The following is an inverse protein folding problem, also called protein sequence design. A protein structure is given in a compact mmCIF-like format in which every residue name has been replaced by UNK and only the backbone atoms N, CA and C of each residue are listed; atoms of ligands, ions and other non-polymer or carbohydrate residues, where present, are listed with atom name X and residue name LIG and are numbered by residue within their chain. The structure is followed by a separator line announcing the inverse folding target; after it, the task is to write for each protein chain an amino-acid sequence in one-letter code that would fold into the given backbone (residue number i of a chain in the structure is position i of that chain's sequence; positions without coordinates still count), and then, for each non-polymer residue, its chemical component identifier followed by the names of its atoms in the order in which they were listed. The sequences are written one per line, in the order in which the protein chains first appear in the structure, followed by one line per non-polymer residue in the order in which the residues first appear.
data_IF_356517209500
#
_entry.id   IF_356517209500
#
_cell.length_a   1.000
_cell.length_b   1.000
_cell.length_c   1.000
_cell.angle_alpha   90.00
_cell.angle_beta   90.00
_cell.angle_gamma   90.00
#
_symmetry.space_group_name_H-M   'P 1'
#
loop_
_entity.id
_entity.type
_entity.pdbx_description
1 polymer ?
#
# COMPACT_ATOMS: atom_id res chain seq x y z
N UNK A 1 0.65 -14.84 -5.21
CA UNK A 1 0.00 -13.71 -5.97
C UNK A 1 1.29 -13.85 -7.02
N UNK A 2 1.12 -13.82 -8.37
CA UNK A 2 2.00 -13.33 -9.41
C UNK A 2 2.32 -12.21 -9.70
N UNK A 3 3.64 -11.57 -10.12
CA UNK A 3 3.73 -10.43 -9.77
C UNK A 3 4.05 -10.47 -11.89
N UNK A 4 3.10 -9.60 -12.11
CA UNK A 4 3.64 -9.13 -14.05
C UNK A 4 4.23 -8.46 -14.50
N UNK A 5 5.53 -8.56 -14.54
CA UNK A 5 6.26 -7.53 -15.81
C UNK A 5 7.18 -7.72 -16.36
N UNK A 6 7.83 -7.02 -17.23
CA UNK A 6 8.20 -6.48 -18.81
C UNK A 6 8.95 -8.11 -18.80
N UNK A 7 9.85 -8.76 -17.78
CA UNK A 7 10.80 -9.94 -17.69
C UNK A 7 9.84 -10.88 -17.87
N UNK A 8 8.48 -11.24 -17.32
CA UNK A 8 8.06 -12.37 -17.20
C UNK A 8 6.37 -12.70 -18.31
N UNK A 9 6.16 -11.68 -18.81
CA UNK A 9 4.85 -11.52 -19.73
C UNK A 9 4.51 -12.79 -20.35
N UNK A 10 5.19 -13.17 -20.62
CA UNK A 10 5.18 -14.69 -21.95
C UNK A 10 5.10 -15.38 -21.13
N UNK A 11 5.55 -15.72 -19.90
CA UNK A 11 5.68 -16.73 -19.02
C UNK A 11 4.29 -16.98 -18.43
N UNK A 12 3.68 -15.47 -18.20
CA UNK A 12 2.14 -15.32 -17.60
C UNK A 12 1.47 -16.09 -17.61
N UNK A 13 1.43 -16.89 -18.83
CA UNK A 13 -0.12 -17.58 -19.00
C UNK A 13 0.24 -18.82 -18.66
N UNK A 14 1.21 -19.29 -18.50
CA UNK A 14 1.90 -20.39 -17.98
C UNK A 14 1.60 -20.78 -16.19
N UNK A 15 2.27 -19.54 -15.49
CA UNK A 15 1.89 -20.23 -13.98
C UNK A 15 0.72 -19.15 -13.81
N UNK A 16 -0.27 -18.27 -14.11
CA UNK A 16 -1.14 -17.77 -13.96
C UNK A 16 -2.50 -18.48 -13.35
N UNK A 17 -2.40 -19.71 -13.94
CA UNK A 17 -3.68 -20.40 -13.65
C UNK A 17 -3.38 -21.74 -12.69
N UNK A 18 -1.91 -21.09 -11.55
CA UNK A 18 -1.61 -21.78 -10.46
C UNK A 18 -1.63 -21.01 -9.44
N UNK A 19 -1.26 -19.17 -9.64
CA UNK A 19 -1.98 -18.65 -8.87
C UNK A 19 -2.43 -18.38 -8.23
N UNK A 20 -3.08 -17.84 -7.12
CA UNK A 20 -3.66 -17.43 -6.08
C UNK A 20 -4.22 -15.96 -6.29
N UNK A 21 -3.72 -15.24 -7.09
CA UNK A 21 -3.89 -13.89 -7.45
C UNK A 21 -2.60 -13.26 -8.55
N UNK A 22 -3.15 -12.20 -9.13
CA UNK A 22 -1.64 -11.52 -10.21
C UNK A 22 -1.36 -9.79 -9.47
N UNK A 23 -0.40 -9.25 -9.32
CA UNK A 23 -0.01 -7.66 -9.70
C UNK A 23 0.59 -7.78 -10.79
N UNK A 24 -0.30 -6.07 -11.06
CA UNK A 24 0.65 -5.32 -12.36
C UNK A 24 1.49 -4.23 -11.62
N UNK A 25 2.72 -4.33 -12.29
CA UNK A 25 3.51 -3.22 -11.60
C UNK A 25 3.40 -2.37 -13.39
N UNK A 26 2.78 -1.38 -13.12
CA UNK A 26 2.95 -0.31 -14.27
C UNK A 26 4.00 0.30 -14.34
N UNK A 27 5.31 0.61 -13.46
CA UNK A 27 6.51 1.00 -13.72
C UNK A 27 7.51 -0.04 -14.45
N UNK A 28 7.17 -1.25 -14.14
CA UNK A 28 7.98 -2.25 -14.89
C UNK A 28 7.42 -2.67 -16.15
N UNK A 29 6.09 -2.53 -16.68
CA UNK A 29 5.29 -2.27 -17.88
C UNK A 29 5.81 -1.29 -18.57
N UNK A 30 5.66 -1.54 -20.31
CA UNK A 30 5.76 -0.54 -21.11
C UNK A 30 4.66 0.54 -21.03
N UNK A 31 4.87 1.89 -21.34
CA UNK A 31 3.94 2.74 -20.93
C UNK A 31 2.81 1.97 -22.32
N UNK A 32 1.39 2.04 -21.36
CA UNK A 32 0.14 1.58 -22.23
C UNK A 32 -0.86 2.53 -21.76
N UNK A 33 -1.48 3.13 -22.30
CA UNK A 33 -2.96 3.81 -22.60
C UNK A 33 -3.89 2.99 -22.20
N UNK A 34 -5.39 3.24 -21.37
CA UNK A 34 -6.58 2.62 -20.97
C UNK A 34 -6.80 1.42 -21.50
N UNK A 35 -7.15 1.28 -23.12
CA UNK A 35 -7.44 0.40 -24.12
C UNK A 35 -6.54 -0.61 -24.00
N UNK A 36 -5.17 -0.89 -23.63
CA UNK A 36 -4.28 -1.85 -23.58
C UNK A 36 -4.13 -2.39 -22.41
N UNK A 37 -4.63 -1.33 -21.50
CA UNK A 37 -4.28 -2.04 -19.92
C UNK A 37 -5.94 -2.59 -19.57
N UNK A 38 -7.14 -2.57 -20.00
CA UNK A 38 -7.98 -3.01 -20.21
C UNK A 38 -8.33 -4.81 -21.25
N UNK A 39 -7.47 -4.51 -22.35
CA UNK A 39 -7.04 -5.66 -22.80
C UNK A 39 -6.38 -6.62 -21.92
N UNK A 40 -5.06 -5.95 -21.42
CA UNK A 40 -3.90 -6.68 -20.53
C UNK A 40 -4.98 -7.73 -19.39
N UNK A 41 -6.25 -6.79 -18.70
CA UNK A 41 -6.58 -7.38 -17.76
C UNK A 41 -7.72 -8.63 -17.95
N UNK A 42 -8.13 -8.14 -19.03
CA UNK A 42 -9.26 -9.37 -19.91
C UNK A 42 -8.39 -10.40 -20.04
N UNK A 43 -6.86 -10.50 -20.51
CA UNK A 43 -6.71 -11.48 -21.37
C UNK A 43 -5.84 -12.23 -19.65
N UNK A 44 -5.52 -11.23 -18.93
CA UNK A 44 -5.09 -12.46 -17.03
C UNK A 44 -6.29 -12.69 -16.78
N UNK A 45 -7.30 -12.14 -16.48
CA UNK A 45 -8.40 -12.37 -15.69
C UNK A 45 -8.74 -13.98 -16.23
N UNK A 46 -9.01 -13.94 -17.92
CA UNK A 46 -9.48 -15.19 -18.37
C UNK A 46 -8.54 -16.53 -18.12
N UNK A 47 -6.94 -16.36 -17.87
CA UNK A 47 -6.20 -17.24 -17.42
C UNK A 47 -6.11 -17.13 -16.01
N UNK A 48 -6.62 -16.48 -15.45
CA UNK A 48 -6.16 -16.33 -13.45
C UNK A 48 -7.35 -17.37 -13.00
N UNK A 49 -6.91 -17.98 -11.63
CA UNK A 49 -8.56 -18.54 -11.16
C UNK A 49 -9.67 -17.96 -11.06
N UNK A 50 -10.84 -18.54 -10.99
CA UNK A 50 -12.01 -17.83 -10.49
C UNK A 50 -11.53 -16.97 -9.22
N UNK A 51 -11.78 -15.65 -9.42
CA UNK A 51 -12.13 -14.96 -8.05
C UNK A 51 -10.87 -14.42 -7.83
N UNK A 52 -9.93 -14.75 -8.50
CA UNK A 52 -8.23 -14.65 -8.23
C UNK A 52 -8.33 -12.89 -7.74
N UNK A 53 -7.76 -12.39 -7.24
CA UNK A 53 -7.12 -10.71 -6.21
C UNK A 53 -6.50 -10.32 -7.88
N UNK A 54 -7.01 -9.35 -8.23
CA UNK A 54 -6.18 -8.39 -8.87
C UNK A 54 -5.69 -7.41 -8.48
N UNK A 55 -4.28 -6.37 -8.33
CA UNK A 55 -3.53 -5.84 -7.88
C UNK A 55 -2.95 -4.86 -8.49
N UNK A 56 -3.09 -3.73 -8.23
CA UNK A 56 -2.62 -2.20 -9.34
C UNK A 56 -1.49 -1.87 -8.33
N UNK A 57 -0.51 -2.04 -8.73
CA UNK A 57 0.84 -1.13 -8.09
C UNK A 57 1.56 -0.14 -8.96
N UNK A 58 1.88 0.92 -8.22
CA UNK A 58 2.30 2.13 -8.73
C UNK A 58 2.69 3.24 -7.80
N UNK A 59 3.82 3.98 -8.66
CA UNK A 59 4.52 4.88 -7.66
C UNK A 59 3.82 5.89 -7.09
N UNK A 60 4.34 7.07 -6.05
CA UNK A 60 3.80 7.40 -5.33
C UNK A 60 3.61 8.66 -6.08
N UNK A 61 3.92 9.09 -7.31
CA UNK A 61 4.27 10.32 -7.96
C UNK A 61 2.92 10.22 -8.89
N UNK A 62 2.62 9.10 -8.78
CA UNK A 62 1.39 8.76 -9.47
C UNK A 62 -0.15 8.81 -8.89
N UNK A 63 0.27 8.90 -7.32
CA UNK A 63 -1.01 8.40 -6.47
C UNK A 63 -2.39 8.71 -6.36
N UNK A 64 -2.30 9.80 -7.06
CA UNK A 64 -3.63 10.95 -6.94
C UNK A 64 -4.73 10.04 -8.08
N UNK A 65 -3.80 9.27 -8.86
CA UNK A 65 -5.10 8.67 -9.96
C UNK A 65 -4.84 6.97 -9.74
N UNK A 66 -4.33 6.31 -8.60
CA UNK A 66 -4.11 5.36 -7.98
C UNK A 66 -5.51 4.77 -8.06
N UNK A 67 -5.92 4.96 -7.17
CA UNK A 67 -7.97 4.24 -6.84
C UNK A 67 -8.84 4.46 -8.11
N UNK A 68 -8.63 5.69 -9.08
CA UNK A 68 -9.53 5.86 -9.91
C UNK A 68 -9.15 5.22 -11.10
N UNK A 69 -7.69 4.63 -11.31
CA UNK A 69 -7.23 3.75 -12.26
C UNK A 69 -7.41 2.22 -11.60
N UNK A 70 -7.58 1.50 -10.62
CA UNK A 70 -8.19 0.38 -9.87
C UNK A 70 -9.79 0.14 -10.09
N UNK A 71 -10.37 1.52 -9.71
CA UNK A 71 -11.52 1.26 -9.95
C UNK A 71 -11.94 1.08 -11.22
N UNK A 72 -11.61 1.96 -12.41
CA UNK A 72 -11.67 1.54 -13.76
C UNK A 72 -11.22 0.68 -14.08
N UNK A 73 -10.54 0.01 -14.14
CA UNK A 73 -9.97 -1.47 -14.74
C UNK A 73 -10.38 -2.23 -13.91
N UNK A 74 -11.00 -2.58 -13.01
CA UNK A 74 -11.58 -3.62 -12.07
C UNK A 74 -10.68 -4.75 -11.14
N UNK A 75 -9.75 -3.30 -10.78
CA UNK A 75 -8.48 -3.98 -9.60
C UNK A 75 -9.36 -4.44 -8.28
N UNK A 76 -8.82 -4.65 -7.49
CA UNK A 76 -9.48 -5.29 -5.84
C UNK A 76 -8.60 -4.93 -4.93
N UNK A 77 -7.36 -4.25 -5.70
CA UNK A 77 -6.22 -3.84 -4.36
C UNK A 77 -5.59 -2.80 -5.05
N UNK A 78 -5.23 -1.43 -4.74
CA UNK A 78 -4.21 -0.48 -5.22
C UNK A 78 -3.31 -0.18 -4.04
N UNK A 79 -2.24 -0.45 -4.95
CA UNK A 79 -0.94 -0.41 -4.09
C UNK A 79 0.01 0.76 -3.85
N UNK A 80 0.52 1.54 -3.51
CA UNK A 80 1.44 2.38 -3.75
C UNK A 80 2.56 2.02 -3.04
N UNK A 81 3.99 2.72 -3.84
CA UNK A 81 5.17 2.50 -3.66
C UNK A 81 6.13 3.96 -3.46
N UNK A 82 7.08 4.16 -2.85
CA UNK A 82 8.17 4.82 -3.06
C UNK A 82 9.31 4.40 -3.96
N UNK A 83 9.72 5.50 -4.91
CA UNK A 83 10.69 5.12 -5.78
C UNK A 83 11.69 6.18 -5.03
N UNK A 84 12.59 4.92 -5.63
CA UNK A 84 13.91 5.84 -5.23
C UNK A 84 14.27 7.15 -5.50
N UNK A 85 14.84 7.85 -5.19
CA UNK A 85 15.12 9.26 -5.75
C UNK A 85 13.71 10.30 -5.85
N UNK A 86 12.52 9.69 -5.54
CA UNK A 86 11.05 10.30 -5.45
C UNK A 86 11.03 11.35 -4.95
N UNK A 87 12.09 11.62 -4.20
CA UNK A 87 12.52 12.73 -2.82
C UNK A 87 11.28 13.16 -1.56
N UNK A 88 9.94 11.81 -1.93
CA UNK A 88 8.56 12.11 -1.43
C UNK A 88 9.32 11.05 0.25
N UNK A 89 8.82 11.75 1.15
CA UNK A 89 8.87 10.46 2.46
C UNK A 89 7.86 9.60 2.56
N UNK A 90 7.71 8.72 3.34
CA UNK A 90 6.70 7.91 3.69
C UNK A 90 5.64 8.67 4.66
N UNK A 91 6.43 9.92 5.49
CA UNK A 91 5.07 10.49 6.03
C UNK A 91 4.67 11.56 5.38
N UNK A 92 4.74 12.01 3.92
CA UNK A 92 4.13 12.09 2.94
C UNK A 92 3.12 11.34 1.98
N UNK A 93 4.14 10.92 1.56
CA UNK A 93 3.23 9.55 0.73
C UNK A 93 1.77 8.83 1.40
N UNK A 94 1.59 8.24 3.06
CA UNK A 94 0.75 8.24 3.22
C UNK A 94 -0.33 8.85 3.38
N UNK A 95 -0.49 10.24 3.32
CA UNK A 95 -1.40 10.99 3.37
C UNK A 95 -1.81 11.58 1.99
N UNK A 96 -0.98 11.20 0.97
CA UNK A 96 -1.35 11.48 -0.57
C UNK A 96 -2.15 10.14 -0.21
N UNK A 97 -1.65 9.07 -0.48
CA UNK A 97 -2.56 7.58 -0.80
C UNK A 97 -3.91 7.82 0.22
N UNK A 98 -4.37 8.05 1.29
CA UNK A 98 -5.49 7.98 1.78
C UNK A 98 -6.28 9.54 0.94
N UNK A 99 -5.87 10.28 0.77
CA UNK A 99 -6.34 11.13 -0.28
C UNK A 99 -6.90 10.66 -1.78
N UNK A 100 -6.10 10.12 -2.23
CA UNK A 100 -6.77 9.37 -3.53
C UNK A 100 -7.27 8.23 -3.45
N UNK A 101 -7.55 7.43 -2.21
CA UNK A 101 -8.76 7.11 -2.02
C UNK A 101 -9.97 7.82 -1.50
N UNK A 102 -10.01 8.69 -0.83
CA UNK A 102 -11.28 9.24 -0.26
C UNK A 102 -11.89 10.21 -1.60
N UNK A 103 -10.66 10.69 -2.43
CA UNK A 103 -11.19 11.29 -3.59
C UNK A 103 -11.79 10.23 -5.00
N UNK A 104 -11.75 8.86 -4.83
CA UNK A 104 -11.86 8.42 -5.93
C UNK A 104 -12.60 7.11 -5.14
N UNK A 105 -13.26 7.14 -4.39
CA UNK A 105 -14.32 6.06 -4.04
C UNK A 105 -15.52 6.38 -4.93
N UNK A 106 -15.49 4.77 -5.19
CA UNK A 106 -15.99 4.27 -6.42
C UNK A 106 -17.11 3.09 -5.50
N UNK A 107 -18.61 2.83 -6.30
CA UNK A 107 -19.00 1.87 -5.86
C UNK A 107 -18.94 0.74 -5.31
N UNK A 108 -17.12 0.09 -5.69
CA UNK A 108 -16.08 -0.90 -5.53
C UNK A 108 -15.19 -0.76 -4.67
N UNK A 109 -15.49 -1.46 -3.58
CA UNK A 109 -14.90 -1.57 -2.50
C UNK A 109 -13.17 -1.60 -3.04
N UNK A 110 -12.06 -0.60 -3.07
CA UNK A 110 -10.88 -1.48 -3.34
C UNK A 110 -10.20 -0.70 -1.82
N UNK A 111 -9.34 -2.27 -1.74
CA UNK A 111 -8.41 -1.87 -0.66
C UNK A 111 -7.16 -1.37 -0.85
N UNK A 112 -6.40 -0.27 0.02
CA UNK A 112 -5.50 0.38 -0.11
C UNK A 112 -4.18 -0.08 0.56
N UNK A 113 -3.31 -0.69 -0.31
CA UNK A 113 -2.15 -1.30 -0.08
C UNK A 113 -1.34 -0.03 -0.40
N UNK A 114 0.25 -0.65 0.54
CA UNK A 114 1.65 0.02 0.84
C UNK A 114 2.67 -0.83 0.92
N UNK A 115 3.47 -0.69 -0.04
CA UNK A 115 4.77 -1.61 -0.68
C UNK A 115 6.18 -0.71 0.51
N UNK A 116 6.34 -1.40 1.23
CA UNK A 116 7.95 -0.66 1.90
C UNK A 116 8.90 -1.81 1.00
N UNK A 117 9.84 -1.26 0.82
CA UNK A 117 11.22 -1.33 0.26
C UNK A 117 11.90 -2.75 1.43
N UNK A 118 11.44 -2.20 2.48
CA UNK A 118 12.48 -3.27 3.85
C UNK A 118 10.87 -4.40 4.53
N UNK A 119 11.63 -4.86 5.56
CA UNK A 119 10.82 -5.90 6.44
C UNK A 119 10.36 -4.68 8.19
N UNK A 120 8.86 -5.54 7.78
CA UNK A 120 8.19 -4.13 8.56
C UNK A 120 8.40 -4.52 9.93
N UNK A 121 8.20 -3.79 10.88
CA UNK A 121 8.30 -3.95 12.51
C UNK A 121 6.54 -3.64 12.90
N UNK A 122 6.51 -4.05 13.85
CA UNK A 122 4.62 -4.02 14.16
C UNK A 122 5.00 -2.66 14.42
N UNK A 123 5.45 -1.75 14.58
CA UNK A 123 5.49 0.04 15.07
C UNK A 123 5.16 0.49 13.50
N UNK A 124 6.09 -0.40 12.41
CA UNK A 124 5.55 0.74 11.43
C UNK A 124 4.32 -0.38 10.70
N UNK A 125 3.74 -1.19 11.05
CA UNK A 125 2.10 -1.64 10.60
C UNK A 125 1.50 -1.34 11.43
N UNK A 126 1.76 -0.22 12.75
CA UNK A 126 1.13 0.30 13.45
C UNK A 126 0.22 1.71 13.25
N UNK A 127 1.88 2.09 12.24
CA UNK A 127 1.48 3.74 11.90
C UNK A 127 0.74 3.64 10.19
N UNK A 128 1.25 2.50 9.60
CA UNK A 128 0.49 2.23 8.28
C UNK A 128 -0.99 2.11 8.18
N UNK A 129 -1.43 0.95 9.42
CA UNK A 129 -3.07 1.32 9.41
C UNK A 129 -3.57 2.19 9.73
N UNK A 130 -3.11 3.14 10.88
CA UNK A 130 -3.46 3.94 11.02
C UNK A 130 -3.29 5.14 9.98
N UNK A 131 -2.69 5.28 9.25
CA UNK A 131 -2.78 5.69 8.39
C UNK A 131 -3.62 5.78 7.69
N UNK A 132 -4.34 4.48 7.29
CA UNK A 132 -5.81 4.36 6.78
C UNK A 132 -5.16 3.33 5.52
N UNK A 133 -3.96 2.31 5.51
CA UNK A 133 -3.81 0.78 4.95
C UNK A 133 -4.24 0.15 5.50
N UNK A 134 -4.27 -0.87 4.09
CA UNK A 134 -5.64 -1.72 4.75
C UNK A 134 -4.45 -3.23 4.54
N UNK A 135 -3.36 -3.11 3.84
CA UNK A 135 -2.72 -4.11 3.65
C UNK A 135 -1.37 -3.67 3.30
N UNK A 136 -0.50 -4.53 4.07
CA UNK A 136 0.94 -3.74 3.98
C UNK A 136 1.83 -4.97 3.12
N UNK A 137 2.94 -4.74 2.03
CA UNK A 137 3.61 -5.60 0.92
C UNK A 137 4.91 -4.95 1.91
N UNK A 138 5.84 -6.03 2.20
CA UNK A 138 7.14 -5.72 2.93
C UNK A 138 7.85 -6.59 2.38
N UNK A 139 9.25 -6.41 1.97
CA UNK A 139 10.35 -7.56 1.88
C UNK A 139 10.55 -8.56 3.07
N UNK A 140 10.58 -9.54 3.27
CA UNK A 140 10.74 -10.98 4.33
C UNK A 140 12.15 -10.56 4.30
N UNK A 141 12.98 -10.67 5.66
CA UNK A 141 13.89 -9.81 5.97
C UNK A 141 14.71 -11.38 5.77
N UNK A 142 14.65 -12.53 5.38
CA UNK A 142 15.11 -13.68 5.24
C UNK A 142 14.58 -14.51 4.13
N UNK A 143 15.42 -15.98 3.73
CA UNK A 143 14.96 -16.52 2.79
C UNK A 143 14.11 -18.14 3.32
N UNK A 144 14.50 -18.63 4.55
CA UNK A 144 14.30 -19.60 5.02
C UNK A 144 12.91 -19.07 5.74
N UNK A 145 12.14 -20.60 5.93
CA UNK A 145 10.59 -20.38 6.18
C UNK A 145 10.43 -20.51 7.75
N UNK A 146 11.74 -20.70 8.26
CA UNK A 146 11.63 -21.04 9.95
C UNK A 146 11.60 -19.36 10.52
N UNK A 147 12.50 -18.57 9.59
CA UNK A 147 13.02 -17.70 10.03
C UNK A 147 11.83 -16.32 9.71
N UNK A 148 11.06 -16.65 8.29
CA UNK A 148 9.85 -16.00 8.23
C UNK A 148 8.97 -15.71 9.65
N UNK A 149 8.56 -17.34 9.57
CA UNK A 149 7.82 -17.60 10.98
C UNK A 149 8.52 -16.77 12.22
N UNK A 150 9.55 -16.87 13.03
CA UNK A 150 10.22 -16.05 14.19
C UNK A 150 9.84 -14.39 13.53
N UNK A 151 9.65 -14.06 12.17
CA UNK A 151 10.16 -12.77 12.13
C UNK A 151 8.62 -11.81 12.34
N UNK A 152 7.67 -13.16 11.96
CA UNK A 152 5.99 -12.64 12.08
C UNK A 152 5.67 -12.35 13.44
N UNK A 153 6.28 -13.52 14.24
CA UNK A 153 5.71 -13.83 15.32
C UNK A 153 6.32 -12.23 16.25
N UNK A 154 7.55 -12.38 15.77
CA UNK A 154 7.61 -11.10 16.68
C UNK A 154 7.36 -9.23 16.30
N UNK A 155 6.76 -9.63 14.76
CA UNK A 155 6.01 -8.99 14.66
C UNK A 155 5.24 -8.49 15.14
N UNK A 156 4.08 -9.20 15.06
CA UNK A 156 2.63 -10.08 16.02
C UNK A 156 2.82 -9.13 17.26
N UNK A 157 3.63 -9.70 17.67
CA UNK A 157 3.97 -9.29 19.67
C UNK A 157 4.40 -7.93 19.42
N UNK A 158 5.23 -7.30 18.81
CA UNK A 158 5.46 -5.63 18.69
C UNK A 158 3.76 -4.74 18.44
N UNK A 159 3.49 -5.24 17.26
CA UNK A 159 2.23 -4.76 17.52
C UNK A 159 1.26 -4.73 18.31
N UNK A 160 0.90 -6.02 18.71
CA UNK A 160 0.48 -6.22 20.12
C UNK A 160 0.79 -4.73 21.58
N UNK A 161 1.70 -4.95 21.26
CA UNK A 161 2.83 -3.76 22.44
C UNK A 161 2.46 -2.67 21.76
N UNK A 162 2.60 -1.71 20.63
CA UNK A 162 2.08 -0.52 19.72
C UNK A 162 0.58 -0.47 20.17
N UNK A 163 -0.47 -1.26 20.31
CA UNK A 163 -2.00 -1.25 20.30
C UNK A 163 -2.00 -1.01 22.08
N UNK A 164 -1.32 -1.96 23.03
CA UNK A 164 -1.20 -1.37 23.88
C UNK A 164 -0.93 -0.16 24.66
N UNK A 165 0.26 0.29 23.96
CA UNK A 165 0.71 1.88 24.02
C UNK A 165 -0.57 3.05 24.11
N UNK A 166 -0.95 2.49 22.90
CA UNK A 166 -1.83 3.53 22.52
C UNK A 166 -3.19 3.31 23.29
N UNK A 167 -3.58 2.27 23.62
CA UNK A 167 -4.91 1.87 24.61
C UNK A 167 -6.33 1.76 23.55
N UNK A 168 -5.81 0.91 22.65
CA UNK A 168 -6.57 0.59 21.56
C UNK A 168 -6.42 -1.13 21.59
N UNK A 169 -7.70 -2.27 21.57
CA UNK A 169 -7.64 -3.80 21.70
C UNK A 169 -7.51 -4.41 20.97
N UNK A 170 -8.00 -3.58 19.13
CA UNK A 170 -7.45 -4.33 17.77
C UNK A 170 -6.81 -3.15 16.54
N UNK A 171 -6.67 -3.70 16.12
CA UNK A 171 -5.83 -3.47 15.00
C UNK A 171 -7.19 -2.24 14.18
N UNK A 172 -8.53 -2.59 14.22
CA UNK A 172 -8.73 -2.00 13.19
C UNK A 172 -9.78 -0.43 13.75
N UNK A 173 -9.29 -0.78 14.93
CA UNK A 173 -9.30 0.24 16.05
C UNK A 173 -8.63 1.60 15.90
N UNK A 174 -7.19 1.77 15.36
CA UNK A 174 -6.11 2.18 14.99
C UNK A 174 -6.68 3.56 14.39
N UNK A 175 -6.53 4.94 14.22
CA UNK A 175 -6.95 5.92 13.40
C UNK A 175 -5.90 6.77 13.62
N UNK A 176 -5.62 7.18 12.38
CA UNK A 176 -4.87 8.67 12.26
C UNK A 176 -4.85 9.40 13.89
N UNK A 177 -6.14 9.54 14.19
CA UNK A 177 -6.00 10.37 15.71
C UNK A 177 -4.93 10.02 16.75
N UNK A 178 -4.30 8.69 16.81
CA UNK A 178 -3.34 8.07 17.33
C UNK A 178 -1.92 8.37 17.20
N UNK A 179 -1.66 8.72 15.84
CA UNK A 179 -0.27 9.51 15.59
C UNK A 179 0.24 10.59 16.08
N UNK A 180 1.86 10.75 15.84
CA UNK A 180 1.92 11.87 16.13
C UNK A 180 3.19 12.30 15.39
N UNK A 181 3.75 13.22 14.77
CA UNK A 181 4.37 13.35 14.26
C UNK A 181 5.40 13.94 15.32
N UNK A 182 6.97 13.45 15.57
CA UNK A 182 7.86 13.88 16.19
C UNK A 182 8.70 15.23 16.02
N UNK A 183 8.71 15.74 15.08
CA UNK A 183 9.30 16.78 14.54
C UNK A 183 8.33 17.76 13.61
N UNK A 184 8.76 19.33 13.54
CA UNK A 184 7.77 19.86 12.52
C UNK A 184 7.86 19.75 11.05
N UNK A 185 8.84 19.05 10.51
CA UNK A 185 8.80 18.93 9.16
C UNK A 185 7.74 17.87 8.60
N UNK A 186 7.86 16.50 10.01
CA UNK A 186 6.90 15.37 9.44
C UNK A 186 5.77 15.99 9.76
N UNK A 187 5.28 16.74 10.79
CA UNK A 187 3.93 17.34 11.01
C UNK A 187 3.72 18.35 9.70
N UNK A 188 4.39 19.21 9.16
CA UNK A 188 4.39 19.74 8.00
C UNK A 188 3.78 18.91 7.33
N UNK A 189 4.51 18.03 6.59
CA UNK A 189 3.88 17.36 5.32
C UNK A 189 3.23 16.23 5.43
N UNK A 190 2.92 15.89 6.78
CA UNK A 190 1.71 14.39 7.16
C UNK A 190 0.74 15.05 7.32
N UNK A 191 0.56 16.48 7.64
CA UNK A 191 -0.73 17.00 8.79
C UNK A 191 -1.09 16.10 9.91
N UNK A 192 -0.16 15.41 10.68
CA UNK A 192 -0.43 15.19 11.75
C UNK A 192 0.16 16.02 12.48
N UNK A 193 -0.49 16.15 13.93
CA UNK A 193 -0.62 16.66 15.54
C UNK A 193 1.01 16.41 15.65
N UNK A 194 1.63 17.41 16.07
CA UNK A 194 3.50 17.38 16.40
C UNK A 194 2.61 16.48 17.98
N UNK A 195 4.17 15.67 18.83
CA UNK A 195 3.98 15.39 19.74
C UNK A 195 4.29 16.98 21.02
N UNK A 196 3.20 17.06 21.93
CA UNK A 196 3.21 18.21 22.79
C UNK A 196 2.63 18.98 22.57
N UNK A 197 1.62 19.10 21.26
CA UNK A 197 0.49 20.14 20.99
C UNK A 197 -0.71 19.76 20.42
N UNK A 198 -1.40 20.08 21.17
CA UNK A 198 -3.66 19.79 21.24
C UNK A 198 -3.29 20.28 19.49
N UNK A 199 -3.29 20.88 19.08
CA UNK A 199 -3.74 21.14 18.02
C UNK A 199 -2.47 21.14 16.91
N UNK A 200 -3.13 20.48 15.14
CA UNK A 200 -2.03 20.68 13.91
C UNK A 200 -1.99 21.84 13.85
N UNK A 201 -0.34 21.20 13.86
CA UNK A 201 0.20 22.75 13.16
C UNK A 201 -0.53 23.47 11.60
N UNK A 202 0.12 24.81 11.53
CA UNK A 202 -1.04 25.38 10.46
C UNK A 202 -0.29 24.97 8.98
N UNK A 203 -1.43 24.60 8.05
CA UNK A 203 -0.92 23.38 6.95
C UNK A 203 -0.31 24.73 5.83
N UNK A 204 0.61 25.16 5.74
CA UNK A 204 1.38 25.80 5.12
C UNK A 204 1.16 25.49 3.41
N UNK A 205 0.94 23.92 3.23
CA UNK A 205 0.92 23.43 1.88
C UNK A 205 -0.38 23.26 1.28
N UNK A 206 -1.58 23.18 2.19
CA UNK A 206 -2.99 22.86 2.08
C UNK A 206 -3.55 23.54 0.92
N UNK A 207 -3.13 24.06 -0.28
CA UNK A 207 -3.80 24.53 -1.46
C UNK A 207 -3.47 23.75 -2.57
#
# INVERSE_FOLDING_TARGET
ILMVNRGNLLLTGEALPSAGGFAIDLNDLPPMDAEQLDGLMVALRSMAVENAPAVLLDTISRVQSLHARAAHHHFDLAVARIEDGSGISEAAALPMTGRSKKEHLSNRAIQTGFLLGFAASGHDLAVLMASGVEIVCCTAPMADTEDVAYWLQGTQEDLASELRRVGVNSIDSLERKHLRALNHETAAVSGLRLAGYERPLPHWFAR
#
